data_IF_977189218120
#
_entry.id   IF_977189218120
#
_cell.length_a   1.000
_cell.length_b   1.000
_cell.length_c   1.000
_cell.angle_alpha   90.00
_cell.angle_beta   90.00
_cell.angle_gamma   90.00
#
_symmetry.space_group_name_H-M   'P 1'
#
loop_
_entity.id
_entity.type
_entity.pdbx_description
1 polymer ?
#
# COMPACT_ATOMS: atom_id res chain seq x y z
N UNK A 1 -55.55 -50.17 -22.62
CA UNK A 1 -54.46 -49.84 -23.57
C UNK A 1 -54.51 -50.92 -24.53
N UNK A 2 -55.39 -50.01 -25.81
CA UNK A 2 -55.98 -50.91 -26.83
C UNK A 2 -54.96 -50.60 -28.18
N UNK A 3 -54.60 -51.85 -27.92
CA UNK A 3 -54.99 -52.56 -29.69
C UNK A 3 -54.05 -51.53 -30.83
N UNK A 4 -52.74 -52.37 -31.20
CA UNK A 4 -52.06 -52.01 -32.51
C UNK A 4 -52.86 -53.07 -33.76
N UNK A 5 -53.47 -52.67 -34.84
CA UNK A 5 -53.86 -54.09 -36.06
C UNK A 5 -53.40 -52.78 -37.12
N UNK A 6 -52.02 -53.22 -37.59
CA UNK A 6 -51.91 -53.90 -38.88
C UNK A 6 -53.03 -53.84 -39.87
N UNK A 7 -52.84 -53.24 -41.51
CA UNK A 7 -51.29 -53.85 -42.22
C UNK A 7 -51.60 -53.49 -43.20
N UNK A 8 -50.96 -53.93 -44.77
CA UNK A 8 -50.64 -54.24 -46.15
C UNK A 8 -50.66 -53.01 -47.03
N UNK A 9 -49.17 -52.89 -47.46
CA UNK A 9 -48.65 -53.60 -49.29
C UNK A 9 -50.00 -53.33 -50.13
N UNK A 10 -49.35 -53.28 -51.38
CA UNK A 10 -48.05 -52.40 -52.09
C UNK A 10 -48.38 -51.92 -53.49
N UNK A 11 -47.28 -51.28 -53.93
CA UNK A 11 -46.86 -51.53 -55.44
C UNK A 11 -47.41 -50.33 -56.46
N UNK A 12 -46.58 -50.53 -57.37
CA UNK A 12 -46.16 -49.89 -59.17
C UNK A 12 -46.25 -48.58 -59.40
N UNK A 13 -45.15 -48.42 -59.83
CA UNK A 13 -44.39 -47.12 -60.70
C UNK A 13 -44.40 -47.20 -61.95
N UNK A 14 -45.01 -46.37 -62.85
CA UNK A 14 -44.33 -45.96 -63.34
C UNK A 14 -44.50 -44.18 -64.40
N UNK A 15 -43.05 -43.46 -64.38
CA UNK A 15 -42.72 -42.54 -65.10
C UNK A 15 -43.80 -41.81 -65.90
N UNK A 16 -43.86 -40.09 -65.59
CA UNK A 16 -44.43 -38.96 -66.50
C UNK A 16 -43.17 -37.88 -65.95
N UNK A 17 -42.42 -37.30 -66.87
CA UNK A 17 -41.60 -36.26 -66.98
C UNK A 17 -42.17 -35.35 -66.36
N UNK A 18 -41.55 -33.81 -65.62
CA UNK A 18 -41.90 -32.92 -65.42
C UNK A 18 -40.62 -32.17 -64.77
N UNK A 19 -39.91 -31.43 -65.68
CA UNK A 19 -39.23 -30.79 -65.50
C UNK A 19 -39.28 -29.34 -64.77
N UNK A 20 -38.92 -29.44 -63.27
CA UNK A 20 -39.09 -28.61 -62.12
C UNK A 20 -38.05 -27.71 -61.88
N UNK A 21 -38.09 -26.39 -62.37
CA UNK A 21 -36.74 -25.41 -62.14
C UNK A 21 -36.87 -25.40 -60.36
N UNK A 22 -35.67 -25.78 -60.12
CA UNK A 22 -35.00 -25.95 -58.75
C UNK A 22 -34.38 -24.32 -58.48
N UNK A 23 -35.13 -23.18 -58.20
CA UNK A 23 -34.35 -21.85 -57.85
C UNK A 23 -34.57 -22.14 -55.94
N UNK A 24 -32.88 -22.14 -55.72
CA UNK A 24 -32.26 -21.86 -54.45
C UNK A 24 -31.93 -20.85 -54.59
N UNK A 25 -32.43 -20.02 -53.39
CA UNK A 25 -31.24 -19.32 -53.28
C UNK A 25 -30.49 -19.96 -51.93
N UNK A 26 -29.16 -20.02 -52.41
CA UNK A 26 -27.84 -20.27 -51.70
C UNK A 26 -27.87 -20.07 -50.05
N UNK A 27 -27.70 -20.10 -49.16
CA UNK A 27 -27.26 -19.58 -47.80
C UNK A 27 -26.98 -18.38 -47.84
N UNK A 28 -27.60 -17.58 -47.87
CA UNK A 28 -27.07 -16.86 -46.71
C UNK A 28 -27.07 -17.45 -44.97
N UNK A 29 -25.92 -18.78 -44.92
CA UNK A 29 -25.40 -18.99 -43.65
C UNK A 29 -25.05 -17.99 -42.88
N UNK A 30 -25.68 -17.56 -42.00
CA UNK A 30 -24.54 -16.99 -40.88
C UNK A 30 -23.35 -16.03 -41.46
N UNK A 31 -23.01 -14.91 -41.20
CA UNK A 31 -22.37 -14.21 -41.95
C UNK A 31 -21.96 -13.74 -40.07
N UNK A 32 -21.21 -14.49 -39.02
CA UNK A 32 -20.72 -13.78 -37.94
C UNK A 32 -19.69 -12.60 -38.03
N UNK A 33 -19.04 -12.77 -38.91
CA UNK A 33 -17.94 -11.46 -39.46
C UNK A 33 -18.56 -9.71 -38.96
N UNK A 34 -19.53 -9.89 -38.95
CA UNK A 34 -20.54 -8.95 -38.68
C UNK A 34 -20.71 -8.42 -37.34
N UNK A 35 -20.46 -9.27 -36.33
CA UNK A 35 -20.86 -9.39 -34.88
C UNK A 35 -19.41 -9.75 -34.51
N UNK A 36 -18.10 -10.23 -34.82
CA UNK A 36 -17.12 -10.51 -34.67
C UNK A 36 -16.23 -9.89 -34.43
N UNK A 37 -16.68 -8.52 -34.94
CA UNK A 37 -15.24 -7.48 -35.19
C UNK A 37 -16.22 -6.04 -34.82
N UNK A 38 -17.12 -6.11 -33.91
CA UNK A 38 -17.22 -4.80 -33.46
C UNK A 38 -15.78 -4.44 -31.97
N UNK A 39 -15.53 -3.53 -32.23
CA UNK A 39 -14.15 -3.08 -31.44
C UNK A 39 -14.98 -2.76 -30.02
N UNK A 40 -14.45 -3.40 -28.86
CA UNK A 40 -15.57 -3.11 -27.87
C UNK A 40 -15.68 -2.23 -27.20
N UNK A 41 -16.56 -1.69 -26.74
CA UNK A 41 -16.76 -0.27 -26.11
C UNK A 41 -15.52 0.48 -25.84
N UNK A 42 -15.33 1.49 -26.54
CA UNK A 42 -14.43 2.21 -26.26
C UNK A 42 -14.78 3.18 -25.01
N UNK A 43 -13.47 3.11 -24.26
CA UNK A 43 -13.60 3.82 -22.77
C UNK A 43 -12.84 5.30 -23.76
N UNK A 44 -13.48 5.98 -22.30
CA UNK A 44 -13.58 7.86 -22.46
C UNK A 44 -11.31 7.51 -22.48
N UNK A 45 -11.02 8.21 -22.99
CA UNK A 45 -9.45 8.81 -22.61
C UNK A 45 -9.81 10.02 -21.14
N UNK A 46 -8.37 10.23 -20.82
CA UNK A 46 -8.33 11.07 -19.77
C UNK A 46 -6.78 11.49 -19.25
N UNK A 47 -6.51 13.13 -19.59
CA UNK A 47 -5.72 13.70 -18.58
C UNK A 47 -5.57 14.02 -17.53
N UNK A 48 -4.81 14.03 -16.54
CA UNK A 48 -5.08 14.19 -15.53
C UNK A 48 -4.03 15.28 -14.61
N UNK A 49 -4.11 16.05 -14.21
CA UNK A 49 -3.10 16.63 -13.21
C UNK A 49 -3.42 17.11 -12.02
N UNK A 50 -2.83 17.33 -10.98
CA UNK A 50 -2.91 17.67 -9.69
C UNK A 50 -1.82 18.42 -9.51
N UNK A 51 -1.50 20.14 -9.44
CA UNK A 51 -0.80 21.07 -9.37
C UNK A 51 0.27 21.04 -7.66
N UNK A 52 -0.57 20.50 -6.76
CA UNK A 52 0.46 20.22 -5.30
C UNK A 52 -0.02 18.87 -4.72
N UNK A 53 1.12 17.97 -5.09
CA UNK A 53 0.92 17.14 -4.45
C UNK A 53 1.38 17.20 -2.78
N UNK A 54 1.51 18.21 -1.82
CA UNK A 54 1.31 17.98 -0.93
C UNK A 54 0.13 18.72 -0.04
N UNK A 55 -0.28 18.50 0.87
CA UNK A 55 -1.73 18.74 1.23
C UNK A 55 -1.44 18.47 2.79
N UNK A 56 -2.39 19.86 3.23
CA UNK A 56 -2.33 19.07 4.73
C UNK A 56 -3.72 18.42 4.87
N UNK A 57 -4.26 17.51 5.87
CA UNK A 57 -5.36 17.02 6.71
C UNK A 57 -6.44 17.88 6.27
N UNK A 58 -7.28 17.75 6.09
CA UNK A 58 -8.43 18.65 6.18
C UNK A 58 -8.47 19.56 4.87
N UNK A 59 -7.29 19.75 4.18
CA UNK A 59 -7.76 20.48 3.03
C UNK A 59 -8.50 20.07 1.65
N UNK A 60 -8.57 20.84 0.90
CA UNK A 60 -9.65 20.13 -0.94
C UNK A 60 -7.95 20.08 -1.56
N UNK A 61 -7.66 19.65 -2.13
CA UNK A 61 -6.65 19.59 -3.17
C UNK A 61 -7.56 19.97 -4.49
N UNK A 62 -6.45 20.95 -5.43
CA UNK A 62 -6.92 21.57 -6.31
C UNK A 62 -6.87 20.36 -7.79
N UNK A 63 -7.33 20.37 -8.95
CA UNK A 63 -7.18 19.51 -10.24
C UNK A 63 -7.44 20.34 -11.60
N UNK A 64 -6.64 19.53 -12.17
CA UNK A 64 -6.93 19.29 -13.79
C UNK A 64 -7.39 18.63 -14.44
N UNK A 65 -8.43 18.22 -15.37
CA UNK A 65 -8.49 17.35 -16.33
C UNK A 65 -9.40 17.60 -17.50
N UNK A 66 -8.99 17.04 -18.31
CA UNK A 66 -9.50 16.71 -19.55
C UNK A 66 -9.98 15.02 -20.16
N UNK A 67 -11.14 14.92 -20.24
CA UNK A 67 -11.83 14.13 -21.15
C UNK A 67 -12.76 13.73 -22.19
N UNK A 68 -12.55 13.08 -23.01
CA UNK A 68 -13.11 12.93 -24.54
C UNK A 68 -13.53 11.26 -24.62
N UNK A 69 -14.05 10.77 -25.61
CA UNK A 69 -14.50 9.68 -25.72
C UNK A 69 -15.30 9.90 -27.46
N UNK A 70 -15.66 9.19 -28.15
CA UNK A 70 -16.03 8.49 -29.68
C UNK A 70 -17.32 8.89 -29.68
N UNK A 71 -18.07 8.32 -28.32
CA UNK A 71 -19.17 8.74 -28.38
C UNK A 71 -19.81 9.94 -27.78
N UNK A 72 -18.72 10.81 -27.22
CA UNK A 72 -19.06 12.22 -26.79
C UNK A 72 -19.83 12.36 -25.36
N UNK A 73 -20.54 11.59 -24.84
CA UNK A 73 -21.28 11.07 -23.66
C UNK A 73 -20.76 10.42 -22.52
N UNK A 74 -21.14 11.56 -21.23
CA UNK A 74 -20.86 10.64 -20.23
C UNK A 74 -21.70 10.59 -19.03
N UNK A 75 -21.36 9.52 -18.13
CA UNK A 75 -23.12 9.39 -16.90
C UNK A 75 -21.94 9.72 -16.05
N UNK A 76 -21.18 9.17 -15.23
CA UNK A 76 -19.99 9.76 -14.14
C UNK A 76 -18.66 10.36 -14.51
N UNK A 77 -18.51 10.87 -13.75
CA UNK A 77 -17.20 11.35 -13.52
C UNK A 77 -16.35 11.67 -11.59
N UNK A 78 -15.40 11.23 -11.00
CA UNK A 78 -15.13 10.64 -9.95
C UNK A 78 -13.66 11.16 -9.79
N UNK A 79 -13.12 11.67 -8.46
CA UNK A 79 -12.13 11.00 -8.08
C UNK A 79 -12.11 10.14 -6.88
N UNK A 80 -11.18 9.30 -7.49
CA UNK A 80 -11.21 7.90 -6.75
C UNK A 80 -9.39 8.01 -5.85
N UNK A 81 -9.15 7.65 -4.83
CA UNK A 81 -8.22 7.33 -4.23
C UNK A 81 -8.06 6.41 -3.30
N UNK A 82 -6.86 5.69 -3.04
CA UNK A 82 -6.46 4.57 -1.98
C UNK A 82 -5.74 5.68 -0.86
N UNK A 83 -5.69 4.82 0.33
CA UNK A 83 -4.79 5.48 1.26
C UNK A 83 -3.52 4.82 1.85
N UNK A 84 -2.24 4.90 1.62
CA UNK A 84 -1.30 4.66 2.24
C UNK A 84 -0.60 5.43 3.49
N UNK A 85 -0.25 4.69 4.34
CA UNK A 85 0.37 4.70 5.20
C UNK A 85 1.57 4.32 5.43
N UNK A 86 2.73 5.74 5.77
CA UNK A 86 4.05 5.42 5.81
C UNK A 86 4.45 5.67 7.38
N UNK A 87 4.94 4.90 7.98
CA UNK A 87 5.32 4.70 9.29
C UNK A 87 7.01 4.61 8.93
N UNK A 88 7.86 5.74 9.97
CA UNK A 88 9.35 5.67 9.75
C UNK A 88 9.74 5.97 11.59
N UNK A 89 10.56 4.81 12.09
CA UNK A 89 10.72 4.48 13.46
C UNK A 89 12.14 4.85 13.03
N UNK A 90 12.76 5.41 14.22
CA UNK A 90 14.54 5.61 14.68
C UNK A 90 14.55 5.53 15.92
N UNK A 91 15.21 4.59 16.29
CA UNK A 91 15.61 3.98 17.80
C UNK A 91 16.89 4.23 18.16
N UNK A 92 17.25 5.26 18.74
CA UNK A 92 18.60 4.99 19.07
C UNK A 92 19.26 4.71 20.74
N UNK A 93 20.12 3.64 20.60
CA UNK A 93 20.82 3.71 21.88
C UNK A 93 22.12 4.74 22.43
N UNK A 94 21.82 5.31 23.10
CA UNK A 94 23.22 6.57 23.03
C UNK A 94 23.87 5.89 23.81
N UNK A 95 24.64 4.74 24.68
CA UNK A 95 25.28 4.44 25.67
C UNK A 95 26.97 4.57 24.06
N UNK A 96 26.58 3.93 23.11
CA UNK A 96 27.72 3.75 22.07
C UNK A 96 27.16 4.82 20.63
N UNK A 97 26.15 5.16 20.37
CA UNK A 97 25.46 5.91 19.41
C UNK A 97 24.42 5.22 18.40
N UNK A 98 24.93 3.88 18.73
CA UNK A 98 23.89 2.87 17.49
C UNK A 98 22.49 3.59 17.41
N UNK A 99 22.32 3.28 16.27
CA UNK A 99 20.72 3.99 15.41
C UNK A 99 20.12 2.48 15.13
N UNK A 100 18.47 2.45 15.01
CA UNK A 100 18.27 1.45 14.23
C UNK A 100 17.08 2.15 13.60
N UNK A 101 16.88 1.64 12.46
CA UNK A 101 16.12 2.11 11.15
C UNK A 101 15.00 1.31 11.05
N UNK A 102 13.16 1.50 10.66
CA UNK A 102 12.67 0.69 10.20
C UNK A 102 11.43 1.85 9.14
N UNK A 103 11.19 1.46 8.18
CA UNK A 103 10.28 2.48 7.57
C UNK A 103 9.14 0.98 7.27
N UNK A 104 7.66 1.26 7.28
CA UNK A 104 6.81 0.54 7.30
C UNK A 104 5.66 1.30 5.89
N UNK A 105 5.37 0.35 5.09
CA UNK A 105 4.39 0.72 4.09
C UNK A 105 3.02 -0.01 4.56
N UNK A 106 1.86 0.64 4.51
CA UNK A 106 0.72 -0.53 4.67
C UNK A 106 -0.38 0.25 3.64
N UNK A 107 -1.65 -0.20 3.10
CA UNK A 107 -2.09 0.19 2.83
C UNK A 107 -3.28 -0.01 3.36
N UNK A 108 -4.10 1.08 4.00
CA UNK A 108 -5.19 1.11 5.60
C UNK A 108 -6.22 1.07 4.65
N UNK A 109 -6.54 2.21 3.30
CA UNK A 109 -7.83 2.41 3.08
C UNK A 109 -8.13 1.70 1.39
N UNK A 110 -8.47 1.19 0.76
CA UNK A 110 -8.74 0.34 -0.47
C UNK A 110 -9.42 1.61 -1.39
N UNK A 111 -9.33 1.81 -3.09
CA UNK A 111 -9.15 2.76 -3.74
C UNK A 111 -10.60 2.92 -3.47
N UNK A 112 -11.49 4.12 -2.87
CA UNK A 112 -13.09 4.47 -3.27
C UNK A 112 -13.39 5.52 -4.01
N UNK A 113 -15.10 5.73 -4.58
CA UNK A 113 -15.31 7.46 -4.91
C UNK A 113 -15.12 8.17 -3.38
N UNK A 114 -14.73 8.77 -3.91
CA UNK A 114 -14.35 10.44 -2.78
C UNK A 114 -15.48 11.48 -3.15
N UNK A 115 -15.62 11.74 -4.60
CA UNK A 115 -16.06 13.17 -4.74
C UNK A 115 -16.47 12.62 -6.45
N UNK A 116 -17.63 13.20 -6.61
CA UNK A 116 -18.35 12.79 -7.94
C UNK A 116 -18.57 14.63 -8.95
N UNK A 117 -18.60 14.67 -10.22
CA UNK A 117 -18.62 15.64 -10.42
C UNK A 117 -19.45 15.83 -12.02
N UNK A 118 -20.30 16.70 -12.23
CA UNK A 118 -21.33 16.93 -13.24
C UNK A 118 -20.54 17.04 -14.75
N UNK A 119 -21.07 15.93 -15.66
CA UNK A 119 -20.60 16.74 -16.89
C UNK A 119 -21.39 17.76 -17.40
N UNK A 120 -20.95 18.52 -18.29
CA UNK A 120 -21.42 19.92 -19.07
C UNK A 120 -21.09 19.58 -20.44
N UNK A 121 -21.84 20.11 -20.98
CA UNK A 121 -21.51 20.25 -22.56
C UNK A 121 -20.78 21.71 -22.80
N UNK A 122 -21.03 22.71 -21.61
CA UNK A 122 -20.41 23.96 -21.99
C UNK A 122 -19.26 23.95 -21.84
N UNK A 123 -18.56 22.69 -20.96
CA UNK A 123 -16.80 22.37 -20.40
C UNK A 123 -16.27 21.75 -21.45
N UNK A 124 -16.55 21.87 -23.45
CA UNK A 124 -16.00 21.65 -24.16
C UNK A 124 -14.99 22.34 -25.06
N UNK A 125 -13.67 21.87 -24.97
CA UNK A 125 -12.42 22.50 -25.49
C UNK A 125 -12.37 22.78 -26.63
N UNK A 126 -12.61 22.92 -27.79
CA UNK A 126 -12.58 23.10 -29.62
C UNK A 126 -10.69 22.96 -29.70
N UNK A 127 -10.02 23.35 -28.95
CA UNK A 127 -8.81 23.71 -29.43
C UNK A 127 -8.28 22.16 -28.91
N UNK A 128 -8.65 21.90 -27.46
CA UNK A 128 -8.06 20.49 -27.00
C UNK A 128 -8.87 19.15 -27.83
N UNK A 129 -9.93 19.78 -28.18
CA UNK A 129 -10.76 18.67 -28.34
C UNK A 129 -11.69 17.29 -27.44
N UNK A 130 -11.57 18.08 -26.01
CA UNK A 130 -11.68 17.48 -24.80
C UNK A 130 -13.16 18.11 -24.06
N UNK A 131 -13.45 17.60 -23.29
CA UNK A 131 -13.97 18.46 -22.16
C UNK A 131 -13.20 18.89 -20.69
N UNK A 132 -13.15 19.38 -20.35
CA UNK A 132 -12.21 20.45 -19.59
C UNK A 132 -12.92 20.36 -17.98
N UNK A 133 -11.99 20.29 -16.78
CA UNK A 133 -12.98 20.23 -15.63
C UNK A 133 -11.34 20.65 -14.67
N UNK A 134 -11.93 21.79 -13.93
CA UNK A 134 -11.08 22.29 -13.26
C UNK A 134 -11.63 22.51 -11.41
N UNK A 135 -11.90 21.75 -10.78
CA UNK A 135 -12.21 21.54 -9.67
C UNK A 135 -11.53 21.29 -8.45
N UNK A 136 -11.65 20.89 -7.23
CA UNK A 136 -11.16 20.41 -6.26
C UNK A 136 -11.45 19.22 -5.36
N UNK A 137 -10.87 18.51 -5.00
CA UNK A 137 -11.92 16.66 -4.03
C UNK A 137 -10.96 17.23 -2.21
N UNK A 138 -11.77 16.57 -1.56
CA UNK A 138 -11.69 17.00 -0.57
C UNK A 138 -10.85 15.36 0.64
N UNK A 139 -9.61 16.37 1.39
CA UNK A 139 -8.75 15.17 2.16
C UNK A 139 -9.32 14.94 3.42
N UNK A 140 -9.60 13.65 4.09
CA UNK A 140 -10.12 13.82 5.46
C UNK A 140 -9.13 14.18 6.43
N UNK A 141 -9.40 15.20 7.39
CA UNK A 141 -9.09 15.70 8.59
C UNK A 141 -8.54 14.43 9.58
N UNK A 142 -8.74 13.13 9.58
CA UNK A 142 -8.14 11.94 10.08
C UNK A 142 -6.95 11.58 9.72
N UNK A 143 -6.31 12.06 8.59
CA UNK A 143 -5.42 11.65 8.33
C UNK A 143 -4.27 12.61 8.46
N UNK A 144 -4.06 13.43 9.18
CA UNK A 144 -3.12 14.04 10.10
C UNK A 144 -1.80 13.43 10.49
N UNK A 145 -0.72 13.95 10.06
CA UNK A 145 0.38 13.42 10.60
C UNK A 145 0.39 13.49 11.87
N UNK A 146 1.41 12.36 12.50
CA UNK A 146 2.13 12.45 13.82
C UNK A 146 3.43 12.22 13.47
N UNK A 147 4.25 13.03 14.22
CA UNK A 147 5.47 12.97 14.62
C UNK A 147 5.57 13.34 16.22
N UNK A 148 6.51 12.45 16.68
CA UNK A 148 6.97 12.31 18.11
C UNK A 148 8.97 12.30 17.54
N UNK A 149 9.73 13.50 18.49
CA UNK A 149 11.14 13.69 18.14
C UNK A 149 11.62 13.73 19.62
N UNK A 150 12.47 13.10 20.22
CA UNK A 150 13.60 12.81 20.56
C UNK A 150 12.44 13.66 22.20
N UNK A 151 11.18 12.98 23.11
CA UNK A 151 10.19 13.76 23.62
C UNK A 151 11.31 13.78 25.50
N UNK A 152 11.20 14.63 25.83
CA UNK A 152 11.93 14.98 27.32
C UNK A 152 10.94 14.12 28.62
N UNK A 153 9.87 13.89 28.24
CA UNK A 153 9.22 12.88 29.08
C UNK A 153 8.90 11.61 27.81
N UNK A 154 8.92 10.33 29.35
CA UNK A 154 8.36 9.16 28.63
C UNK A 154 7.37 8.69 29.34
N UNK A 155 6.13 9.10 28.10
CA UNK A 155 4.56 8.38 28.54
C UNK A 155 4.51 6.99 28.02
N UNK A 156 4.65 5.88 28.82
CA UNK A 156 4.65 4.56 28.22
C UNK A 156 3.46 4.18 27.75
N UNK A 157 2.06 4.88 27.36
CA UNK A 157 1.18 4.59 27.06
C UNK A 157 0.84 4.80 25.32
N UNK A 158 1.65 6.01 25.57
CA UNK A 158 1.59 6.76 23.90
C UNK A 158 2.72 5.99 23.40
N UNK A 159 4.04 5.50 23.60
CA UNK A 159 5.07 4.52 23.50
C UNK A 159 4.62 2.86 22.60
N UNK A 160 4.04 2.60 23.98
CA UNK A 160 3.52 1.09 23.13
C UNK A 160 2.34 1.17 22.67
N UNK A 161 1.34 2.48 22.23
CA UNK A 161 0.96 2.30 20.69
C UNK A 161 1.31 2.87 19.73
N UNK A 162 2.50 3.53 19.77
CA UNK A 162 3.23 4.12 18.89
C UNK A 162 4.31 3.55 18.41
N UNK A 163 4.97 2.54 19.44
CA UNK A 163 6.19 1.45 18.76
C UNK A 163 5.89 0.05 19.49
N UNK A 164 5.08 -0.78 18.78
CA UNK A 164 4.99 -1.74 19.33
C UNK A 164 5.95 -2.32 19.91
N UNK A 165 5.72 -3.71 20.62
CA UNK A 165 6.56 -4.57 20.90
C UNK A 165 7.45 -5.35 20.00
N UNK A 166 6.76 -5.57 19.13
CA UNK A 166 7.77 -6.59 18.11
C UNK A 166 8.57 -5.42 17.49
N UNK A 167 8.91 -4.20 17.61
CA UNK A 167 10.39 -3.57 17.07
C UNK A 167 10.83 -3.08 17.80
N UNK A 168 10.12 -3.14 18.94
CA UNK A 168 11.21 -2.71 19.88
C UNK A 168 11.80 -4.38 20.45
N UNK A 169 11.68 -5.38 20.10
CA UNK A 169 11.80 -6.17 20.36
C UNK A 169 13.30 -6.48 18.87
N UNK A 170 12.97 -6.11 17.78
CA UNK A 170 13.75 -6.17 16.39
C UNK A 170 15.09 -4.79 17.12
N UNK A 171 14.51 -4.05 18.24
CA UNK A 171 15.94 -2.87 18.26
C UNK A 171 16.51 -3.55 19.29
N UNK A 172 16.47 -4.07 20.17
CA UNK A 172 17.26 -5.01 21.04
C UNK A 172 17.63 -6.15 20.06
N UNK A 173 17.38 -6.93 19.51
CA UNK A 173 17.96 -7.99 18.59
C UNK A 173 19.05 -6.97 17.69
N UNK A 174 19.01 -5.60 17.01
CA UNK A 174 19.90 -5.36 16.56
C UNK A 174 21.18 -4.95 17.26
N UNK A 175 20.74 -4.43 18.65
CA UNK A 175 21.64 -3.45 19.39
C UNK A 175 22.20 -4.85 20.06
N UNK A 176 21.79 -5.99 20.48
CA UNK A 176 22.65 -7.08 21.00
C UNK A 176 23.93 -7.36 19.96
N UNK A 177 23.57 -7.54 18.90
CA UNK A 177 24.66 -7.60 17.84
C UNK A 177 25.86 -6.47 17.89
N UNK A 178 25.89 -5.48 18.44
CA UNK A 178 26.71 -4.06 18.38
C UNK A 178 27.05 -3.89 19.70
N UNK A 179 27.01 -4.75 20.60
CA UNK A 179 27.45 -4.80 22.13
C UNK A 179 28.65 -5.44 22.08
N UNK A 180 29.91 -4.93 22.72
CA UNK A 180 31.47 -5.37 23.49
C UNK A 180 31.28 -5.19 24.74
N UNK A 181 32.15 -6.26 25.49
CA UNK A 181 31.81 -6.14 26.94
C UNK A 181 31.96 -5.13 27.41
N UNK A 182 32.65 -3.71 27.28
CA UNK A 182 32.55 -2.59 27.72
C UNK A 182 30.92 -2.15 27.85
N UNK A 183 30.48 -2.08 26.82
CA UNK A 183 28.69 -1.54 26.72
C UNK A 183 28.04 -2.62 27.49
N UNK A 184 28.32 -3.97 27.62
CA UNK A 184 27.58 -4.99 28.55
C UNK A 184 28.15 -4.60 29.72
N UNK A 185 28.67 -4.55 30.46
CA UNK A 185 29.46 -3.96 31.94
C UNK A 185 28.63 -2.55 31.93
N UNK A 186 28.63 -1.59 31.07
CA UNK A 186 28.31 -0.23 31.59
C UNK A 186 26.90 -0.31 31.27
N UNK A 187 26.31 -1.20 31.15
CA UNK A 187 24.61 -1.20 30.38
C UNK A 187 24.03 -2.22 32.18
N UNK A 188 24.47 -3.55 31.94
CA UNK A 188 23.82 -4.55 32.52
C UNK A 188 24.72 -4.63 34.16
N UNK A 189 25.69 -3.39 34.53
CA UNK A 189 26.23 -3.62 35.77
C UNK A 189 25.98 -2.01 36.32
N UNK A 190 27.04 -1.26 35.39
CA UNK A 190 26.85 0.32 35.80
C UNK A 190 25.29 1.38 35.90
N UNK A 191 24.69 0.98 34.60
CA UNK A 191 23.77 1.49 34.76
C UNK A 191 22.46 1.04 35.00
N UNK A 192 22.40 -0.38 34.99
CA UNK A 192 20.81 -1.40 35.28
C UNK A 192 21.48 -2.59 36.00
N UNK A 193 21.83 -2.32 37.25
CA UNK A 193 22.60 -3.13 37.67
C UNK A 193 21.46 -4.72 37.89
N UNK A 194 21.50 -5.43 36.73
CA UNK A 194 20.48 -7.27 36.26
C UNK A 194 21.66 -7.82 36.95
N UNK A 195 23.23 -7.64 36.55
CA UNK A 195 24.15 -8.65 37.25
C UNK A 195 25.52 -8.13 37.70
N UNK A 196 25.62 -9.15 38.47
CA UNK A 196 26.96 -8.35 38.77
C UNK A 196 28.21 -8.47 37.80
N UNK A 197 29.44 -7.36 38.18
CA UNK A 197 30.45 -7.66 37.46
C UNK A 197 30.88 -8.85 37.51
N UNK A 198 31.20 -9.49 38.49
CA UNK A 198 32.11 -10.61 38.73
C UNK A 198 31.38 -12.02 37.48
N UNK A 199 29.86 -12.12 38.09
CA UNK A 199 28.68 -12.92 36.90
C UNK A 199 29.26 -12.54 35.52
N UNK A 200 29.56 -11.24 35.28
CA UNK A 200 29.46 -10.86 33.78
C UNK A 200 30.78 -11.07 33.48
N UNK A 201 31.44 -11.34 34.08
CA UNK A 201 32.98 -11.54 33.55
C UNK A 201 32.75 -13.25 33.23
N UNK A 202 32.62 -14.07 33.73
CA UNK A 202 32.28 -15.41 33.39
C UNK A 202 31.52 -15.66 32.39
N UNK A 203 30.92 -14.64 31.40
CA UNK A 203 30.35 -14.76 29.96
C UNK A 203 31.10 -14.06 29.44
N UNK A 204 32.66 -13.82 29.53
CA UNK A 204 33.60 -13.68 27.81
C UNK A 204 34.55 -14.18 28.61
N UNK A 205 35.18 -14.69 27.46
CA UNK A 205 36.96 -15.10 26.76
C UNK A 205 37.76 -14.16 26.69
N UNK A 206 38.82 -13.53 27.63
CA UNK A 206 39.68 -12.45 27.53
C UNK A 206 40.63 -13.79 26.63
N UNK A 207 41.01 -13.31 25.14
CA UNK A 207 42.34 -13.64 24.70
C UNK A 207 43.28 -12.52 24.54
N UNK A 208 44.90 -12.46 25.21
CA UNK A 208 45.75 -11.72 25.07
C UNK A 208 46.80 -12.18 24.10
N UNK A 209 46.90 -11.08 23.45
CA UNK A 209 48.06 -11.13 21.94
C UNK A 209 48.73 -10.09 22.09
N UNK A 210 50.11 -9.98 22.74
CA UNK A 210 50.95 -9.29 22.92
C UNK A 210 50.32 -8.05 23.62
N UNK A 211 49.82 -6.56 23.38
CA UNK A 211 49.68 -5.72 24.49
C UNK A 211 47.94 -5.65 23.99
N UNK A 212 47.58 -6.25 23.16
CA UNK A 212 45.92 -6.58 23.05
C UNK A 212 44.72 -7.05 23.38
N UNK A 213 44.31 -6.71 24.55
CA UNK A 213 43.14 -7.67 25.01
C UNK A 213 41.86 -7.59 24.45
N UNK A 214 41.52 -8.88 23.76
CA UNK A 214 40.28 -8.97 23.50
C UNK A 214 39.03 -9.79 24.21
N UNK A 215 37.91 -9.04 24.75
CA UNK A 215 37.18 -10.14 25.06
C UNK A 215 36.04 -10.17 24.25
N UNK A 216 35.44 -11.72 24.11
CA UNK A 216 34.54 -11.77 23.20
C UNK A 216 33.45 -12.89 24.11
N UNK A 217 32.40 -12.46 23.72
CA UNK A 217 30.86 -13.18 24.05
C UNK A 217 31.06 -14.92 24.08
N UNK A 218 31.24 -15.42 25.25
CA UNK A 218 30.93 -17.01 25.02
C UNK A 218 29.51 -17.48 24.73
N UNK A 219 29.26 -18.32 23.92
CA UNK A 219 28.21 -19.17 23.20
C UNK A 219 27.44 -19.58 23.61
N UNK A 220 27.39 -20.42 24.43
CA UNK A 220 26.54 -20.56 25.84
C UNK A 220 26.13 -19.01 26.56
N UNK A 221 26.98 -17.92 26.79
CA UNK A 221 26.08 -17.42 27.39
C UNK A 221 25.36 -15.92 26.71
N UNK A 222 25.48 -16.21 25.55
CA UNK A 222 24.55 -15.56 24.83
C UNK A 222 22.83 -15.53 24.84
N UNK A 223 22.57 -16.43 25.18
CA UNK A 223 20.89 -16.62 26.14
C UNK A 223 20.71 -15.47 27.42
N UNK A 224 21.76 -16.10 27.91
CA UNK A 224 22.35 -15.23 29.43
C UNK A 224 22.18 -13.72 29.40
N UNK A 225 22.85 -12.85 28.57
CA UNK A 225 23.14 -11.97 28.12
C UNK A 225 21.95 -11.17 26.98
N UNK A 226 21.16 -12.23 26.74
CA UNK A 226 19.83 -11.49 25.93
C UNK A 226 18.74 -12.06 27.06
N UNK A 227 18.39 -12.62 27.64
CA UNK A 227 17.61 -12.35 29.01
C UNK A 227 17.75 -10.91 29.74
N UNK A 228 19.37 -11.03 29.84
CA UNK A 228 19.60 -10.12 31.01
C UNK A 228 19.19 -8.27 30.54
N UNK A 229 19.41 -8.08 29.18
CA UNK A 229 18.87 -6.90 28.28
C UNK A 229 17.40 -6.70 28.35
N UNK A 230 16.81 -7.91 28.20
CA UNK A 230 15.52 -8.10 28.28
C UNK A 230 14.84 -7.62 29.35
N UNK A 231 15.45 -7.82 30.63
CA UNK A 231 14.88 -7.45 31.80
C UNK A 231 14.98 -5.54 32.16
N UNK A 232 16.21 -4.80 31.18
CA UNK A 232 16.13 -3.50 31.08
C UNK A 232 15.06 -2.67 30.60
N UNK A 233 13.68 -1.84 30.88
CA UNK A 233 12.78 -1.14 30.52
C UNK A 233 13.27 -0.34 29.64
N UNK A 234 12.72 -0.27 28.56
CA UNK A 234 12.70 0.38 26.71
C UNK A 234 13.53 1.65 27.17
N UNK A 235 12.73 2.14 28.14
CA UNK A 235 13.06 3.81 28.73
C UNK A 235 14.52 4.32 28.35
N UNK A 236 14.95 3.15 29.10
CA UNK A 236 16.42 3.06 29.84
C UNK A 236 17.36 2.88 28.96
N UNK A 237 17.33 1.90 28.17
CA UNK A 237 17.67 2.03 26.83
C UNK A 237 17.89 3.11 26.31
N UNK A 238 16.74 3.55 25.75
CA UNK A 238 17.32 5.05 24.79
C UNK A 238 17.05 6.03 25.42
N UNK A 239 17.23 6.39 26.62
CA UNK A 239 17.00 7.64 27.27
C UNK A 239 18.82 8.21 27.39
N UNK A 240 19.16 9.39 26.74
CA UNK A 240 20.23 10.25 26.46
C UNK A 240 20.45 11.27 28.05
N UNK A 241 21.11 10.49 28.90
CA UNK A 241 21.25 11.05 30.31
C UNK A 241 22.47 12.38 30.02
N UNK A 242 23.17 12.65 28.85
CA UNK A 242 23.94 14.21 28.55
C UNK A 242 22.78 15.30 27.90
N UNK A 243 22.06 14.24 27.25
CA UNK A 243 20.85 15.51 26.47
C UNK A 243 19.45 15.67 26.87
N UNK A 244 19.49 14.61 27.86
CA UNK A 244 18.09 15.17 28.81
C UNK A 244 16.41 14.76 28.09
N UNK A 245 16.87 13.57 27.32
CA UNK A 245 15.76 12.91 26.13
C UNK A 245 15.35 12.05 25.76
N UNK A 246 14.36 11.20 25.45
CA UNK A 246 14.68 9.69 25.24
C UNK A 246 14.85 9.77 23.50
N UNK A 247 15.75 9.22 23.04
CA UNK A 247 16.56 8.98 21.88
C UNK A 247 15.87 8.32 20.87
N UNK A 248 14.58 8.85 19.97
CA UNK A 248 13.62 7.76 19.24
C UNK A 248 12.75 9.08 18.43
N UNK A 249 12.51 8.99 17.74
CA UNK A 249 11.60 9.71 16.14
C UNK A 249 10.95 8.62 15.94
N UNK A 250 10.06 8.89 15.66
CA UNK A 250 8.50 8.43 14.83
C UNK A 250 7.84 9.54 14.37
N UNK A 251 7.70 8.78 12.83
CA UNK A 251 6.98 9.39 11.83
C UNK A 251 5.39 8.86 11.44
N UNK A 252 4.13 8.98 11.65
CA UNK A 252 3.55 8.37 10.52
C UNK A 252 2.43 9.72 9.63
N UNK A 253 3.16 9.41 8.62
CA UNK A 253 1.51 10.09 7.69
C UNK A 253 1.52 9.62 6.46
N UNK A 254 0.44 9.91 5.58
CA UNK A 254 -0.38 9.37 4.40
C UNK A 254 -0.23 9.71 3.31
N UNK A 255 -0.36 8.88 1.98
CA UNK A 255 0.11 9.16 0.75
C UNK A 255 -1.52 8.87 0.74
N UNK A 256 -1.95 9.74 -0.53
CA UNK A 256 -3.01 9.00 -1.69
C UNK A 256 -2.52 8.94 -2.88
N UNK A 257 -2.91 8.18 -3.24
CA UNK A 257 -3.33 7.25 -4.50
C UNK A 257 -4.06 7.63 -5.38
N UNK A 258 -4.53 8.77 -6.02
CA UNK A 258 -5.33 9.37 -6.91
C UNK A 258 -5.40 9.44 -7.91
N UNK A 259 -6.96 9.10 -8.68
CA UNK A 259 -7.14 8.73 -10.07
C UNK A 259 -8.75 9.39 -10.26
N UNK A 260 -8.36 9.79 -11.87
CA UNK A 260 -9.65 10.44 -12.40
C UNK A 260 -10.57 9.55 -12.84
N UNK A 261 -11.99 9.21 -12.55
CA UNK A 261 -12.55 8.50 -13.07
C UNK A 261 -13.87 9.06 -14.03
N UNK A 262 -13.64 8.23 -15.33
CA UNK A 262 -14.66 8.57 -16.26
C UNK A 262 -15.81 7.15 -16.47
N UNK A 263 -17.18 7.46 -16.49
CA UNK A 263 -17.61 6.45 -17.50
C UNK A 263 -18.20 7.03 -18.57
N UNK A 264 -18.43 6.71 -20.06
CA UNK A 264 -18.96 6.85 -21.24
C UNK A 264 -20.68 7.14 -21.01
N UNK A 265 -20.98 7.13 -22.10
CA UNK A 265 -22.35 6.74 -22.70
C UNK A 265 -23.01 5.71 -22.61
N UNK A 266 -21.96 4.69 -22.74
CA UNK A 266 -22.23 2.94 -23.14
C UNK A 266 -21.17 2.42 -22.28
N UNK A 267 -21.54 3.15 -20.36
CA UNK A 267 -21.56 2.18 -19.47
C UNK A 267 -19.52 1.83 -19.61
N UNK A 268 -18.65 1.92 -19.95
CA UNK A 268 -17.40 1.59 -20.31
C UNK A 268 -16.38 2.97 -19.10
N UNK A 269 -15.72 2.59 -18.40
CA UNK A 269 -15.09 2.95 -16.92
C UNK A 269 -13.54 3.39 -17.65
N UNK A 270 -13.28 4.28 -17.57
CA UNK A 270 -11.93 4.71 -16.82
C UNK A 270 -11.02 5.17 -16.24
N UNK A 271 -10.21 5.29 -15.81
CA UNK A 271 -9.07 5.95 -14.90
C UNK A 271 -8.16 6.80 -15.41
N UNK A 272 -7.76 7.88 -15.14
CA UNK A 272 -6.36 8.13 -15.61
C UNK A 272 -5.14 7.74 -15.14
N UNK A 273 -3.74 7.92 -15.21
CA UNK A 273 -2.75 7.70 -14.10
C UNK A 273 -3.19 8.29 -13.10
N UNK A 274 -2.09 7.66 -11.70
CA UNK A 274 -2.33 7.76 -10.68
C UNK A 274 -1.41 8.87 -10.10
N UNK A 275 -1.91 9.97 -9.32
CA UNK A 275 -1.13 11.06 -9.13
C UNK A 275 -1.10 10.30 -7.01
N UNK A 276 0.39 10.85 -6.77
CA UNK A 276 0.55 10.53 -5.37
C UNK A 276 0.78 11.87 -4.97
N UNK A 277 -0.02 11.74 -3.63
CA UNK A 277 0.05 13.30 -3.01
C UNK A 277 -0.20 13.05 -1.43
N UNK A 278 1.12 13.49 -1.03
CA UNK A 278 1.66 13.18 0.41
C UNK A 278 0.80 14.27 0.89
N UNK A 279 -0.15 13.76 2.45
CA UNK A 279 -0.68 14.46 3.92
C UNK A 279 0.01 14.78 4.56
N UNK A 280 0.20 15.62 5.14
CA UNK A 280 0.58 15.88 6.45
C UNK A 280 0.05 16.47 7.46
#
# INVERSE_FOLDING_TARGET
MDSINGRRHPGIVPALFATLLFLLPACEINDPVGDISRPGHIAASIYWDVPSTNVNAGNEVPFYAEYWSTDQTFTSLGVWYDVVRKLKYTITYPGNGFAFFLDSTELVRESQEITTFKHSEGSFDAEKKAFVIEDKFPVSYTLSSLEVKNPLVYDQAQYDNLIPAAIRERFIKSLFSQLGYADFKTLLVTQNPVVSADTLETWFDTVTEGDVITRTVRQDAIPLLNEKIRQIPFSALIYNKNRQYYAVEFTRSYELNARFRVVNGKQVENFSDSKKITVF
#
